data_IF_432103071586
#
_entry.id   IF_432103071586
#
_cell.length_a   1.000
_cell.length_b   1.000
_cell.length_c   1.000
_cell.angle_alpha   90.00
_cell.angle_beta   90.00
_cell.angle_gamma   90.00
#
_symmetry.space_group_name_H-M   'P 1'
#
loop_
_entity.id
_entity.type
_entity.pdbx_description
1 polymer ?
#
# COMPACT_ATOMS: atom_id res chain seq x y z
N UNK A 1 -54.24 -26.90 13.07
CA UNK A 1 -52.89 -27.84 12.50
C UNK A 1 -51.75 -25.69 12.63
N UNK A 2 -51.41 -25.94 13.48
CA UNK A 2 -50.61 -24.36 13.95
C UNK A 2 -49.40 -25.01 13.99
N UNK A 3 -48.57 -24.58 12.92
CA UNK A 3 -47.37 -25.06 12.69
C UNK A 3 -46.29 -24.16 13.84
N UNK A 4 -45.55 -25.18 14.27
CA UNK A 4 -45.01 -24.62 15.97
C UNK A 4 -43.98 -23.24 15.60
N UNK A 5 -43.85 -22.49 16.58
CA UNK A 5 -43.13 -21.05 16.03
C UNK A 5 -41.86 -21.78 16.35
N UNK A 6 -41.45 -22.82 16.26
CA UNK A 6 -40.00 -23.40 16.59
C UNK A 6 -39.19 -23.10 15.03
N UNK A 7 -39.81 -23.77 14.16
CA UNK A 7 -39.26 -23.49 12.87
C UNK A 7 -39.00 -22.32 12.05
N UNK A 8 -39.42 -21.15 12.55
CA UNK A 8 -38.86 -19.60 11.64
C UNK A 8 -37.75 -19.41 12.58
N UNK A 9 -37.17 -19.75 13.44
CA UNK A 9 -36.02 -19.62 14.32
C UNK A 9 -34.88 -20.15 13.91
N UNK A 10 -34.84 -21.05 12.66
CA UNK A 10 -33.59 -21.85 12.09
C UNK A 10 -33.19 -20.80 10.81
N UNK A 11 -33.79 -20.30 10.27
CA UNK A 11 -33.65 -19.54 9.00
C UNK A 11 -32.30 -18.23 9.19
N UNK A 12 -32.57 -18.08 10.41
CA UNK A 12 -31.54 -16.43 10.07
C UNK A 12 -30.00 -16.72 10.80
N UNK A 13 -29.54 -18.11 11.09
CA UNK A 13 -28.65 -18.17 11.64
C UNK A 13 -27.26 -18.33 10.36
N UNK A 14 -27.80 -18.11 9.04
CA UNK A 14 -26.05 -18.39 8.09
C UNK A 14 -25.87 -16.78 7.35
N UNK A 15 -25.80 -15.99 8.12
CA UNK A 15 -25.11 -14.67 7.27
C UNK A 15 -23.86 -15.50 7.30
N UNK A 16 -23.52 -15.76 6.00
CA UNK A 16 -22.17 -16.42 5.34
C UNK A 16 -21.52 -14.44 5.78
N UNK A 17 -20.83 -14.57 6.92
CA UNK A 17 -19.42 -13.85 6.77
C UNK A 17 -18.33 -14.32 5.91
N UNK A 18 -18.69 -13.64 5.19
CA UNK A 18 -17.28 -13.63 4.08
C UNK A 18 -16.56 -12.91 4.56
N UNK A 19 -15.55 -13.53 5.21
CA UNK A 19 -14.44 -13.20 5.83
C UNK A 19 -13.40 -13.13 4.37
N UNK A 20 -13.23 -11.22 4.09
CA UNK A 20 -12.30 -10.99 3.11
C UNK A 20 -11.10 -10.83 3.76
N UNK A 21 -10.73 -12.38 4.40
CA UNK A 21 -9.01 -12.68 3.98
C UNK A 21 -8.67 -11.99 2.81
N UNK A 22 -7.95 -10.45 2.84
CA UNK A 22 -6.66 -9.80 2.10
C UNK A 22 -5.87 -10.54 2.64
N UNK A 23 -5.09 -11.22 1.80
CA UNK A 23 -3.75 -12.23 1.49
C UNK A 23 -3.21 -10.84 1.94
N UNK A 24 -2.13 -10.87 2.97
CA UNK A 24 -1.26 -9.75 3.30
C UNK A 24 -0.24 -9.98 1.99
N UNK A 25 -0.20 -9.09 1.18
CA UNK A 25 0.49 -8.94 -0.38
C UNK A 25 2.20 -7.92 0.38
N UNK A 26 2.89 -8.67 0.19
CA UNK A 26 4.32 -8.22 0.84
C UNK A 26 5.26 -7.89 0.10
N UNK A 27 5.51 -6.35 0.78
CA UNK A 27 6.50 -5.58 0.15
C UNK A 27 8.00 -6.13 0.27
N UNK A 28 9.12 -6.85 -0.49
CA UNK A 28 10.23 -6.92 -0.21
C UNK A 28 11.27 -5.99 0.72
N UNK A 29 11.68 -6.23 1.90
CA UNK A 29 12.03 -5.68 2.86
C UNK A 29 13.38 -4.77 2.24
N UNK A 30 14.29 -5.01 1.16
CA UNK A 30 15.06 -4.58 0.65
C UNK A 30 14.88 -3.29 0.02
N UNK A 31 13.49 -3.29 -0.36
CA UNK A 31 12.70 -2.02 -1.37
C UNK A 31 11.77 -1.19 -0.23
N UNK A 32 11.64 -1.82 1.21
CA UNK A 32 11.18 -0.80 2.35
C UNK A 32 12.35 -0.32 2.89
N UNK A 33 13.74 -0.54 2.98
CA UNK A 33 15.04 -0.24 3.48
C UNK A 33 15.04 0.91 2.28
N UNK A 34 15.25 0.53 0.95
CA UNK A 34 15.29 1.74 -0.16
C UNK A 34 14.57 2.75 0.09
N UNK A 35 13.25 2.73 0.57
CA UNK A 35 12.54 4.02 0.90
C UNK A 35 12.69 4.10 1.82
N UNK A 36 12.64 4.08 3.10
CA UNK A 36 14.15 4.43 4.39
C UNK A 36 14.79 5.36 4.17
N UNK A 37 15.81 5.14 3.04
CA UNK A 37 17.19 5.43 2.73
C UNK A 37 16.92 7.17 1.73
N UNK A 38 15.98 6.65 0.72
CA UNK A 38 15.60 8.01 0.21
C UNK A 38 14.65 8.72 0.92
N UNK A 39 13.95 8.70 1.75
CA UNK A 39 13.37 9.63 2.71
C UNK A 39 14.27 10.21 3.27
N UNK A 40 15.21 9.84 4.45
CA UNK A 40 16.40 9.99 5.33
C UNK A 40 16.90 11.09 4.52
N UNK A 41 17.35 10.68 2.93
CA UNK A 41 18.45 11.10 2.40
C UNK A 41 17.84 12.72 1.41
N UNK A 42 16.48 12.46 1.43
CA UNK A 42 15.71 13.32 0.75
C UNK A 42 15.35 14.47 1.86
N UNK A 43 15.14 13.93 3.10
CA UNK A 43 14.55 14.97 4.44
C UNK A 43 12.95 14.88 4.33
N UNK A 44 12.26 13.80 3.62
CA UNK A 44 11.03 13.49 3.67
C UNK A 44 10.50 12.49 5.08
N UNK A 45 9.63 13.39 5.30
CA UNK A 45 9.34 12.99 7.20
C UNK A 45 7.93 12.71 7.34
N UNK A 46 7.28 12.58 6.24
CA UNK A 46 5.69 12.63 5.95
C UNK A 46 5.28 11.33 5.42
N UNK A 47 6.20 10.17 5.02
CA UNK A 47 5.82 9.04 5.03
C UNK A 47 5.33 7.94 6.05
N UNK A 48 4.76 7.31 6.23
CA UNK A 48 4.28 6.50 7.02
C UNK A 48 4.76 5.34 7.04
N UNK A 49 5.88 4.77 7.68
CA UNK A 49 6.97 3.28 7.77
C UNK A 49 6.09 2.65 8.72
N UNK A 50 4.50 2.97 9.56
CA UNK A 50 4.34 1.89 10.24
C UNK A 50 3.06 1.32 9.30
N UNK A 51 3.12 2.12 8.25
CA UNK A 51 2.12 1.23 7.23
C UNK A 51 2.53 0.71 5.98
N UNK A 52 2.21 -0.46 5.16
CA UNK A 52 2.52 -0.82 4.46
C UNK A 52 2.28 -0.35 3.21
N UNK A 53 3.55 0.41 2.18
CA UNK A 53 3.58 1.09 0.91
C UNK A 53 2.62 0.72 0.35
N UNK A 54 2.25 -0.86 -0.28
CA UNK A 54 1.69 -1.29 -0.60
C UNK A 54 0.20 -1.39 -0.62
N UNK A 55 0.07 -1.52 0.98
CA UNK A 55 -1.27 -2.17 1.26
C UNK A 55 -2.33 -0.99 1.64
N UNK A 56 -2.68 -0.08 0.41
CA UNK A 56 -3.19 1.28 -0.25
C UNK A 56 -3.82 2.10 1.40
N UNK A 57 -3.01 1.98 2.61
CA UNK A 57 -2.65 2.29 3.54
C UNK A 57 -2.84 4.19 3.62
N UNK A 58 -3.02 4.68 4.18
CA UNK A 58 -2.64 6.25 4.12
C UNK A 58 -0.88 6.57 4.58
N UNK A 59 -0.57 7.78 4.01
CA UNK A 59 0.80 8.32 4.51
C UNK A 59 1.92 7.90 3.69
N UNK A 60 1.46 7.03 2.33
CA UNK A 60 2.31 7.09 1.02
C UNK A 60 2.17 7.63 0.12
N UNK A 61 0.57 8.52 -0.19
CA UNK A 61 0.17 9.07 -1.46
C UNK A 61 -0.78 10.35 -0.76
N UNK A 62 -0.35 11.50 -1.60
CA UNK A 62 -1.22 12.24 -0.98
C UNK A 62 -2.53 12.58 -1.47
N UNK A 63 -3.52 12.04 -1.31
CA UNK A 63 -4.58 12.65 -1.90
C UNK A 63 -5.37 13.65 -2.63
N UNK A 64 -5.85 13.22 -3.73
CA UNK A 64 -6.46 14.96 -4.30
C UNK A 64 -5.37 16.10 -4.69
N UNK A 65 -3.93 15.56 -4.57
CA UNK A 65 -2.84 16.04 -4.77
C UNK A 65 -3.20 17.16 -6.33
N UNK A 66 -2.72 18.47 -5.86
CA UNK A 66 -2.82 19.69 -7.26
C UNK A 66 -1.53 19.03 -7.76
N UNK A 67 -2.32 19.36 -9.07
CA UNK A 67 -0.62 19.24 -10.16
C UNK A 67 0.03 19.56 -9.68
N UNK A 68 1.43 19.24 -9.99
CA UNK A 68 3.18 19.72 -9.53
C UNK A 68 3.07 19.72 -7.72
N UNK A 69 2.34 19.20 -7.14
CA UNK A 69 2.65 18.98 -6.03
C UNK A 69 2.24 17.82 -5.49
N UNK A 70 2.64 16.52 -6.48
CA UNK A 70 2.30 14.82 -6.24
C UNK A 70 3.20 14.86 -4.79
N UNK A 71 2.80 13.48 -4.21
CA UNK A 71 3.43 12.45 -3.37
C UNK A 71 2.81 11.28 -3.66
N UNK A 72 3.30 10.46 -4.35
CA UNK A 72 2.70 8.78 -4.43
C UNK A 72 4.19 8.26 -4.66
N UNK A 73 3.41 6.82 -3.91
CA UNK A 73 4.27 5.66 -3.91
C UNK A 73 3.07 4.42 -4.62
N UNK A 74 3.71 3.84 -5.68
CA UNK A 74 3.00 3.16 -6.57
C UNK A 74 3.65 1.68 -6.65
N UNK A 75 2.30 0.86 -6.43
CA UNK A 75 3.30 -0.54 -6.33
C UNK A 75 2.16 -1.73 -7.61
N UNK A 76 3.52 -2.80 -7.66
CA UNK A 76 2.80 -3.81 -8.67
C UNK A 76 2.93 -5.06 -7.89
N UNK A 77 1.52 -5.70 -7.63
CA UNK A 77 1.35 -7.01 -6.90
C UNK A 77 0.81 -8.24 -7.60
N UNK A 78 1.28 -7.86 -8.77
CA UNK A 78 0.65 -8.78 -9.62
C UNK A 78 2.13 -10.36 -9.68
N UNK A 79 2.59 -10.29 -9.02
CA UNK A 79 4.12 -11.43 -8.70
C UNK A 79 3.87 -12.18 -7.83
N UNK A 80 4.14 -13.60 -8.05
CA UNK A 80 4.28 -14.51 -7.29
C UNK A 80 2.70 -14.92 -6.60
N UNK A 81 1.76 -14.93 -7.55
CA UNK A 81 0.46 -15.34 -7.52
C UNK A 81 -0.64 -14.22 -6.53
N UNK A 82 0.15 -12.72 -6.99
CA UNK A 82 -0.26 -11.96 -6.24
C UNK A 82 -0.19 -11.45 -4.65
N UNK A 83 1.18 -12.50 -4.43
CA UNK A 83 1.45 -11.98 -3.17
C UNK A 83 2.83 -11.53 -3.01
N UNK A 84 3.09 -11.06 -3.73
CA UNK A 84 4.45 -9.98 -3.52
C UNK A 84 4.12 -9.09 -4.21
N UNK A 85 4.36 -7.48 -3.54
CA UNK A 85 4.34 -6.79 -4.65
C UNK A 85 5.56 -6.25 -4.64
N UNK A 86 5.68 -5.24 -5.66
CA UNK A 86 7.25 -4.12 -5.31
C UNK A 86 7.13 -2.63 -6.22
N UNK A 87 7.49 -1.93 -5.91
CA UNK A 87 7.93 -0.37 -6.16
C UNK A 87 7.89 -0.57 -7.35
N UNK A 88 6.85 0.78 -8.40
CA UNK A 88 7.45 0.74 -9.56
C UNK A 88 7.26 1.89 -10.16
N UNK A 89 7.21 3.03 -9.04
CA UNK A 89 6.77 4.62 -9.42
C UNK A 89 6.92 4.81 -8.25
N UNK A 90 7.60 6.16 -8.03
CA UNK A 90 7.87 7.04 -6.83
C UNK A 90 7.59 8.67 -7.77
N UNK A 91 6.83 9.19 -7.07
CA UNK A 91 5.74 10.69 -7.19
C UNK A 91 6.26 11.92 -6.68
N UNK A 92 7.57 12.59 -5.71
CA UNK A 92 7.67 13.47 -5.39
C UNK A 92 8.01 14.95 -6.14
N UNK A 93 6.65 15.35 -6.40
CA UNK A 93 6.85 16.40 -7.05
C UNK A 93 6.67 18.12 -6.04
N UNK A 94 7.41 19.17 -6.27
CA UNK A 94 7.49 20.16 -5.27
C UNK A 94 6.99 20.13 -3.95
N UNK A 95 7.71 18.82 -3.25
CA UNK A 95 7.79 18.72 -2.01
C UNK A 95 8.75 19.57 -1.28
N UNK A 96 9.60 20.40 -1.79
CA UNK A 96 10.79 21.25 -1.23
C UNK A 96 11.63 20.26 -0.38
N UNK A 97 12.08 18.79 -0.88
CA UNK A 97 12.99 17.96 -0.24
C UNK A 97 14.34 18.66 -1.01
N UNK A 98 15.07 17.97 0.21
CA UNK A 98 16.58 18.70 0.06
C UNK A 98 17.08 17.65 0.28
N UNK A 99 18.20 17.24 -0.44
CA UNK A 99 19.24 16.15 -0.25
C UNK A 99 19.91 15.69 -2.00
N UNK A 100 20.76 14.61 -2.00
CA UNK A 100 21.10 13.64 -2.85
C UNK A 100 20.12 12.68 -3.35
N UNK A 101 19.63 12.19 -3.99
CA UNK A 101 18.93 10.82 -4.46
C UNK A 101 20.06 9.61 -3.89
N UNK A 102 19.78 8.93 -3.20
CA UNK A 102 20.50 8.09 -3.37
C UNK A 102 20.50 6.53 -4.39
N UNK A 103 21.46 5.74 -3.91
CA UNK A 103 20.85 4.96 -5.29
C UNK A 103 19.84 3.75 -5.01
N UNK A 104 19.06 3.39 -6.67
CA UNK A 104 17.86 2.81 -6.26
C UNK A 104 18.18 1.18 -6.61
N UNK A 105 19.52 0.60 -6.34
CA UNK A 105 19.69 -0.25 -7.09
C UNK A 105 19.15 -1.65 -5.90
N UNK A 106 18.05 -1.24 -5.32
CA UNK A 106 17.41 -1.94 -4.03
C UNK A 106 15.76 -1.77 -4.40
N UNK A 107 15.56 -1.35 -5.58
CA UNK A 107 13.95 -1.05 -6.08
C UNK A 107 14.63 -1.98 -7.53
N UNK A 108 14.32 -3.05 -7.65
CA UNK A 108 14.90 -3.66 -8.99
C UNK A 108 13.51 -3.73 -10.10
N UNK A 109 12.34 -3.63 -9.44
CA UNK A 109 11.08 -2.77 -10.52
C UNK A 109 10.70 -1.88 -10.64
N UNK A 110 11.61 -0.76 -9.54
CA UNK A 110 11.61 0.82 -10.11
C UNK A 110 11.40 1.08 -11.37
N UNK A 111 10.36 1.66 -12.15
CA UNK A 111 10.55 2.22 -13.60
C UNK A 111 10.31 3.60 -13.74
N UNK A 112 10.02 4.36 -12.65
CA UNK A 112 9.79 5.80 -12.52
C UNK A 112 10.30 6.73 -11.55
N UNK A 113 10.66 7.38 -11.71
CA UNK A 113 10.76 8.53 -10.53
C UNK A 113 10.71 9.95 -10.72
N UNK A 114 9.92 10.46 -10.18
CA UNK A 114 9.93 12.19 -10.32
C UNK A 114 9.41 13.21 -9.51
#
# INVERSE_FOLDING_TARGET
MILPPLLLATLIASSCFTTFAFAATLLPNDEVDALEEIAHTLGKTDWNFTADPCSQQWGWATQNSSRGFENNVTCDCSFSNNTVCHVVSIVLKSQNLSGVLPELGKLPYLKEMY
#
